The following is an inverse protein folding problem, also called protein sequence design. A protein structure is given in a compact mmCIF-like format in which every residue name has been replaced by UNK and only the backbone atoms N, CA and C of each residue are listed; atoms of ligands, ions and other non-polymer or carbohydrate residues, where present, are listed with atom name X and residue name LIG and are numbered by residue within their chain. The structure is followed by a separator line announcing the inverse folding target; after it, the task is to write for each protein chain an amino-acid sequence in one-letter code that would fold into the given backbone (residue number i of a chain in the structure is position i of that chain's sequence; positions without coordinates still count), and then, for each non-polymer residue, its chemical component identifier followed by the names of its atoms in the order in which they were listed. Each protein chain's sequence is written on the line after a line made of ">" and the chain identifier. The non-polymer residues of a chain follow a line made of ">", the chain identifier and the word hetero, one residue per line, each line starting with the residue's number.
data_IF_504650512265
#
_entry.id   IF_504650512265
#
_cell.length_a   1.000
_cell.length_b   1.000
_cell.length_c   1.000
_cell.angle_alpha   90.00
_cell.angle_beta   90.00
_cell.angle_gamma   90.00
#
_symmetry.space_group_name_H-M   'P 1'
#
loop_
_entity.id
_entity.type
_entity.pdbx_description
1 polymer ?
#
# COMPACT_ATOMS: atom_id res chain seq x y z
N UNK A 1 -13.37 -10.30 8.00
CA UNK A 1 -14.01 -10.00 9.65
C UNK A 1 -14.60 -8.46 9.70
N UNK A 2 -13.78 -7.68 9.68
CA UNK A 2 -13.52 -6.47 9.98
C UNK A 2 -14.54 -5.71 9.08
N UNK A 3 -15.20 -6.41 7.71
CA UNK A 3 -15.81 -5.01 7.01
C UNK A 3 -17.29 -5.49 7.35
N UNK A 4 -17.78 -6.80 7.69
CA UNK A 4 -18.79 -7.34 8.12
C UNK A 4 -19.16 -7.03 9.24
N UNK A 5 -18.39 -6.66 10.23
CA UNK A 5 -18.52 -5.65 11.10
C UNK A 5 -18.92 -4.22 11.38
N UNK A 6 -18.39 -3.90 10.33
CA UNK A 6 -18.61 -2.50 10.25
C UNK A 6 -19.44 -2.25 9.23
N UNK A 7 -20.60 -3.26 8.82
CA UNK A 7 -21.68 -3.13 7.99
C UNK A 7 -22.94 -3.80 8.83
N UNK A 8 -22.39 -4.32 10.03
CA UNK A 8 -23.42 -4.45 10.97
C UNK A 8 -24.00 -3.39 11.82
N UNK A 9 -22.41 -2.55 12.45
CA UNK A 9 -22.74 -1.35 13.21
C UNK A 9 -23.29 -0.40 12.33
N UNK A 10 -23.13 -0.17 10.88
CA UNK A 10 -23.58 1.19 10.55
C UNK A 10 -25.41 1.00 10.32
N UNK A 11 -25.82 -0.67 10.01
CA UNK A 11 -26.83 -0.94 9.51
C UNK A 11 -27.97 -0.67 10.97
N UNK A 12 -27.17 -0.87 12.29
CA UNK A 12 -27.59 -0.88 13.46
C UNK A 12 -27.96 0.74 13.70
N UNK A 13 -27.12 1.27 13.30
CA UNK A 13 -27.03 2.93 13.82
C UNK A 13 -28.12 3.22 12.89
N UNK A 14 -27.88 3.10 11.96
CA UNK A 14 -29.35 3.52 10.90
C UNK A 14 -30.58 3.47 11.41
N UNK A 15 -31.08 2.16 11.82
CA UNK A 15 -32.10 1.30 12.74
C UNK A 15 -32.58 2.35 13.93
N UNK A 16 -31.50 2.28 14.47
CA UNK A 16 -31.55 3.18 16.00
C UNK A 16 -32.02 4.71 15.72
N UNK A 17 -31.68 5.40 14.83
CA UNK A 17 -31.96 6.69 14.54
C UNK A 17 -33.23 6.53 13.72
N UNK A 18 -33.35 5.76 12.36
CA UNK A 18 -35.23 6.07 12.59
C UNK A 18 -35.77 5.95 13.57
N UNK A 19 -35.66 4.80 14.47
CA UNK A 19 -36.75 3.95 16.05
C UNK A 19 -36.64 5.78 16.74
N UNK A 20 -35.78 6.02 16.88
CA UNK A 20 -35.68 7.31 17.78
C UNK A 20 -36.40 9.03 17.02
N UNK A 21 -36.68 8.65 15.46
CA UNK A 21 -37.02 9.86 14.87
C UNK A 21 -38.26 9.29 14.56
N UNK A 22 -38.77 8.39 14.46
CA UNK A 22 -40.36 7.72 14.63
C UNK A 22 -40.83 7.80 15.59
N UNK A 23 -40.02 7.53 16.86
CA UNK A 23 -40.91 7.70 18.09
C UNK A 23 -41.22 9.39 18.59
N UNK A 24 -40.39 10.64 18.09
CA UNK A 24 -40.34 11.88 18.01
C UNK A 24 -41.30 12.57 17.26
N UNK A 25 -42.06 11.60 16.04
CA UNK A 25 -42.95 12.29 15.56
C UNK A 25 -44.39 11.51 16.31
N UNK A 26 -44.27 10.72 16.82
CA UNK A 26 -45.55 10.23 17.90
C UNK A 26 -46.01 9.20 17.01
N UNK A 27 -44.98 8.64 16.35
CA UNK A 27 -45.76 7.00 15.57
C UNK A 27 -46.18 5.95 16.40
N UNK A 28 -46.84 5.40 16.42
CA UNK A 28 -47.07 3.57 17.05
C UNK A 28 -46.21 2.68 15.98
N UNK A 29 -45.32 1.79 16.39
CA UNK A 29 -44.66 1.23 16.15
C UNK A 29 -45.52 -0.09 15.83
N UNK A 30 -45.79 -0.30 14.54
CA UNK A 30 -46.46 -1.67 14.40
C UNK A 30 -45.73 -2.16 13.84
N UNK A 31 -45.91 -3.83 13.67
CA UNK A 31 -45.22 -4.65 12.63
C UNK A 31 -45.14 -4.36 11.12
N UNK A 32 -45.89 -3.63 10.46
CA UNK A 32 -45.45 -3.14 9.05
C UNK A 32 -44.65 -2.30 9.17
N UNK A 33 -44.74 -1.15 10.46
CA UNK A 33 -43.57 -0.04 10.21
C UNK A 33 -42.20 -0.38 10.29
N UNK A 34 -41.81 -1.28 11.72
CA UNK A 34 -40.95 -2.12 11.46
C UNK A 34 -39.76 -2.57 10.35
N UNK A 35 -40.93 -3.27 9.78
CA UNK A 35 -39.96 -3.77 8.70
C UNK A 35 -39.51 -2.60 7.60
N UNK A 36 -40.56 -1.67 7.60
CA UNK A 36 -39.91 -0.86 6.36
C UNK A 36 -38.91 0.08 7.25
N UNK A 37 -38.51 -0.31 8.72
CA UNK A 37 -37.16 0.94 9.04
C UNK A 37 -36.28 -0.46 8.62
N UNK A 38 -36.45 -1.44 9.03
CA UNK A 38 -34.91 -2.24 8.73
C UNK A 38 -34.60 -2.50 7.16
N UNK A 39 -35.54 -2.40 6.59
CA UNK A 39 -35.44 -2.31 4.58
C UNK A 39 -35.09 -0.94 4.77
N UNK A 40 -34.85 0.13 5.20
CA UNK A 40 -35.03 1.51 4.99
C UNK A 40 -33.27 1.31 5.33
N UNK A 41 -33.13 1.01 6.89
CA UNK A 41 -31.59 0.96 7.50
C UNK A 41 -30.69 0.49 7.06
N UNK A 42 -31.33 -1.28 5.98
CA UNK A 42 -30.39 -1.80 5.13
C UNK A 42 -29.84 -0.87 3.87
N UNK A 43 -30.86 -0.43 2.90
CA UNK A 43 -31.45 0.57 1.86
C UNK A 43 -30.12 1.65 2.01
N UNK A 44 -30.58 2.62 3.35
CA UNK A 44 -29.15 3.74 3.20
C UNK A 44 -27.94 3.51 4.03
N UNK A 45 -27.80 2.17 4.80
CA UNK A 45 -26.39 2.05 5.17
C UNK A 45 -25.28 1.52 3.94
N UNK A 46 -25.92 1.29 2.24
CA UNK A 46 -25.28 0.79 1.53
C UNK A 46 -24.27 2.24 1.32
N UNK A 47 -24.52 2.88 0.83
CA UNK A 47 -23.76 3.92 0.76
C UNK A 47 -22.84 4.18 1.93
N UNK A 48 -23.21 4.27 2.94
CA UNK A 48 -22.23 4.90 4.05
C UNK A 48 -20.89 3.67 4.04
N UNK A 49 -21.67 2.44 4.39
CA UNK A 49 -20.27 1.44 4.45
C UNK A 49 -19.57 0.86 3.40
N UNK A 50 -19.91 1.29 1.89
CA UNK A 50 -19.03 1.11 0.62
C UNK A 50 -18.37 2.50 1.07
N UNK A 51 -18.70 3.85 1.13
CA UNK A 51 -17.71 4.95 1.63
C UNK A 51 -17.00 4.71 2.76
N UNK A 52 -17.12 4.11 3.75
CA UNK A 52 -16.15 3.67 4.86
C UNK A 52 -15.30 2.86 4.45
N UNK A 53 -15.73 1.38 3.46
CA UNK A 53 -15.05 0.36 3.25
C UNK A 53 -14.14 0.64 1.92
N UNK A 54 -14.36 1.84 0.86
CA UNK A 54 -13.47 2.52 0.26
C UNK A 54 -12.10 3.35 1.12
N UNK A 55 -12.23 4.00 2.72
CA UNK A 55 -11.20 4.94 3.21
C UNK A 55 -10.84 3.84 3.62
N UNK A 56 -11.11 2.39 4.26
CA UNK A 56 -10.45 2.01 4.92
C UNK A 56 -9.74 0.78 4.26
N UNK A 57 -9.81 0.32 3.18
CA UNK A 57 -8.89 0.04 1.74
C UNK A 57 -7.68 0.87 1.13
N UNK A 58 -8.33 2.01 1.08
CA UNK A 58 -7.24 3.04 0.46
C UNK A 58 -6.26 3.36 1.59
N UNK A 59 -6.67 3.45 2.82
CA UNK A 59 -5.55 3.33 4.24
C UNK A 59 -4.75 2.08 4.98
N UNK A 60 -5.55 0.82 4.65
CA UNK A 60 -4.53 0.28 5.15
C UNK A 60 -3.56 -0.67 4.67
N UNK A 61 -2.53 0.16 5.59
CA UNK A 61 -1.40 -0.63 5.37
C UNK A 61 -0.96 -1.85 5.86
N UNK A 62 0.00 -2.50 5.21
CA UNK A 62 0.31 -4.00 5.03
C UNK A 62 0.52 -5.10 6.53
N UNK A 63 -0.03 -3.45 7.61
CA UNK A 63 0.65 -3.79 9.34
C UNK A 63 2.25 -4.27 9.31
N UNK A 64 2.73 -3.70 8.27
CA UNK A 64 4.48 -3.80 8.69
C UNK A 64 4.36 -2.09 8.53
N UNK A 65 5.63 -1.54 9.37
CA UNK A 65 6.19 -0.36 9.23
C UNK A 65 7.47 -0.31 9.39
N UNK A 66 8.24 1.17 8.81
CA UNK A 66 9.62 1.17 8.83
C UNK A 66 10.00 2.15 9.72
N UNK A 67 11.07 1.82 10.54
CA UNK A 67 11.60 2.89 11.22
C UNK A 67 12.99 3.49 10.80
N UNK A 68 12.99 4.56 10.57
CA UNK A 68 14.27 5.36 10.39
C UNK A 68 15.32 5.35 11.97
N UNK A 69 16.15 5.05 12.00
CA UNK A 69 17.29 5.42 13.14
C UNK A 69 18.54 5.89 12.31
N UNK A 70 18.99 6.71 13.38
CA UNK A 70 20.23 7.77 12.60
C UNK A 70 21.66 6.69 12.27
N UNK A 71 21.20 5.15 12.17
CA UNK A 71 22.29 4.47 11.35
C UNK A 71 21.65 3.07 10.88
N UNK A 72 20.40 2.79 11.19
CA UNK A 72 19.58 1.46 10.67
C UNK A 72 18.34 1.77 10.08
N UNK A 73 17.98 1.13 9.78
CA UNK A 73 16.58 0.72 9.14
C UNK A 73 15.67 -0.39 10.06
N UNK A 74 14.90 -0.26 10.63
CA UNK A 74 14.51 -1.43 11.27
C UNK A 74 12.76 -1.62 10.56
N UNK A 75 12.55 -2.76 9.80
CA UNK A 75 11.24 -2.80 9.63
C UNK A 75 10.32 -3.80 10.48
N UNK A 76 9.49 -3.47 11.14
CA UNK A 76 8.66 -3.94 12.55
C UNK A 76 7.36 -4.90 11.59
N UNK A 77 7.45 -6.19 11.44
CA UNK A 77 6.66 -7.26 10.79
C UNK A 77 5.88 -8.07 11.81
N UNK A 78 4.91 -8.94 12.02
CA UNK A 78 4.17 -9.69 12.91
C UNK A 78 5.54 -10.60 13.50
N UNK A 79 6.08 -11.31 12.26
CA UNK A 79 7.03 -12.26 12.44
C UNK A 79 8.31 -11.83 13.52
N UNK A 80 8.58 -10.65 13.09
CA UNK A 80 9.92 -10.51 13.62
C UNK A 80 10.42 -9.06 13.03
N UNK A 81 11.69 -8.67 14.11
CA UNK A 81 11.84 -7.47 13.54
C UNK A 81 13.18 -7.24 12.57
N UNK A 82 13.21 -7.29 11.35
CA UNK A 82 14.17 -7.67 10.61
C UNK A 82 15.18 -5.69 10.67
N UNK A 83 16.20 -5.72 10.99
CA UNK A 83 16.89 -4.51 11.31
C UNK A 83 18.00 -4.92 10.09
N UNK A 84 18.35 -3.44 9.05
CA UNK A 84 19.63 -3.31 7.95
C UNK A 84 20.29 -1.88 9.20
N UNK A 85 21.58 -2.09 9.28
CA UNK A 85 22.60 -1.21 10.03
C UNK A 85 23.31 -0.90 8.36
N UNK A 86 23.10 1.02 8.23
CA UNK A 86 23.58 1.88 7.57
C UNK A 86 25.33 1.77 7.35
N UNK A 87 25.81 1.45 8.47
CA UNK A 87 27.18 1.66 8.80
C UNK A 87 28.12 0.73 7.82
N UNK A 88 27.29 -0.66 7.86
CA UNK A 88 28.13 -1.77 7.09
C UNK A 88 27.66 -1.60 5.26
N UNK A 89 28.23 -2.20 4.10
CA UNK A 89 28.16 -2.25 3.65
C UNK A 89 26.32 -3.14 3.13
N UNK A 90 25.43 -1.78 2.82
CA UNK A 90 24.21 -2.43 1.79
C UNK A 90 24.52 -2.65 0.77
N UNK A 91 24.00 -4.18 0.06
CA UNK A 91 23.18 -4.20 -1.14
C UNK A 91 21.45 -3.65 -1.18
N UNK A 92 21.41 -2.79 -2.30
CA UNK A 92 20.48 -2.70 -3.03
C UNK A 92 19.85 -2.58 -4.02
N UNK A 93 18.51 -2.99 -4.35
CA UNK A 93 17.86 -2.95 -5.99
C UNK A 93 16.73 -1.85 -5.78
N UNK A 94 16.92 -0.95 -6.47
CA UNK A 94 15.62 0.31 -6.95
C UNK A 94 15.00 -0.15 -8.04
N UNK A 95 14.01 -0.33 -8.55
CA UNK A 95 13.17 -1.05 -9.30
C UNK A 95 11.65 -0.17 -9.38
N UNK A 96 10.88 0.22 -10.77
CA UNK A 96 9.73 0.60 -10.61
C UNK A 96 8.96 -0.07 -11.80
N UNK A 97 7.42 -0.35 -12.22
CA UNK A 97 6.83 -0.83 -13.27
C UNK A 97 5.53 -0.09 -12.96
N UNK A 98 4.86 0.25 -14.21
CA UNK A 98 3.57 0.54 -14.73
C UNK A 98 2.75 -0.50 -13.96
N UNK A 99 1.47 -0.36 -13.05
CA UNK A 99 0.33 -1.19 -13.20
C UNK A 99 -0.71 -1.58 -14.28
N UNK A 100 -0.78 -2.37 -14.87
CA UNK A 100 -1.43 -2.84 -15.98
C UNK A 100 -2.86 -3.19 -15.11
N UNK A 101 -4.14 -2.29 -15.30
CA UNK A 101 -4.82 -3.15 -14.73
C UNK A 101 -5.31 -2.68 -13.32
N UNK A 102 -6.68 -3.07 -12.79
CA UNK A 102 -6.93 -2.27 -11.34
C UNK A 102 -6.82 -3.70 -10.54
N UNK A 103 -5.54 -3.46 -9.93
CA UNK A 103 -5.36 -4.44 -8.99
C UNK A 103 -5.63 -4.17 -7.49
N UNK A 104 -6.83 -4.74 -6.85
CA UNK A 104 -7.02 -4.74 -5.77
C UNK A 104 -7.91 -3.53 -5.59
N UNK A 105 -8.57 -2.95 -6.38
CA UNK A 105 -9.58 -1.69 -6.00
C UNK A 105 -8.67 0.03 -5.38
N UNK A 106 -7.62 -0.38 -4.59
CA UNK A 106 -6.73 0.85 -3.84
C UNK A 106 -5.97 1.62 -4.94
N UNK A 107 -5.50 0.80 -6.17
CA UNK A 107 -4.62 1.42 -6.93
C UNK A 107 -5.47 1.37 -8.48
N UNK A 108 -5.30 2.70 -9.03
CA UNK A 108 -6.02 2.73 -10.44
C UNK A 108 -4.56 2.48 -11.63
N UNK A 109 -5.38 2.11 -12.31
CA UNK A 109 -4.53 1.62 -13.63
C UNK A 109 -3.55 2.75 -14.03
N UNK A 110 -2.74 2.29 -15.14
CA UNK A 110 -1.41 3.61 -14.94
C UNK A 110 -0.73 4.08 -13.95
N UNK A 111 -1.00 3.87 -12.63
CA UNK A 111 -0.28 4.01 -11.40
C UNK A 111 1.01 3.01 -12.06
N UNK A 112 2.28 3.94 -10.96
CA UNK A 112 3.71 3.21 -10.70
C UNK A 112 3.74 2.55 -9.67
N UNK A 113 4.16 1.55 -9.19
CA UNK A 113 5.03 0.71 -8.13
C UNK A 113 6.37 1.03 -7.95
N UNK A 114 6.51 2.37 -6.91
CA UNK A 114 8.04 2.21 -7.09
C UNK A 114 8.66 1.71 -5.81
N UNK A 115 9.61 0.85 -5.85
CA UNK A 115 10.26 -0.14 -4.55
C UNK A 115 11.85 0.21 -4.51
N UNK A 116 12.35 -0.17 -3.27
CA UNK A 116 13.43 0.17 -2.72
C UNK A 116 13.65 -1.52 -1.67
N UNK A 117 14.41 -2.70 -2.17
CA UNK A 117 14.83 -3.59 -1.79
C UNK A 117 16.45 -3.42 -0.90
N UNK A 118 16.86 -3.40 0.24
CA UNK A 118 17.52 -3.68 0.88
C UNK A 118 18.13 -5.33 0.94
N UNK A 119 19.53 -5.44 1.53
CA UNK A 119 20.05 -6.59 2.22
C UNK A 119 20.99 -6.57 2.63
N UNK A 120 21.31 -7.06 3.61
CA UNK A 120 22.58 -7.08 4.55
C UNK A 120 22.59 -8.53 5.20
N UNK A 121 23.68 -9.19 4.91
CA UNK A 121 23.48 -10.22 5.80
C UNK A 121 22.59 -11.85 5.36
N UNK A 122 21.57 -11.78 6.33
CA UNK A 122 20.73 -12.53 5.95
C UNK A 122 19.00 -11.67 5.68
N UNK A 123 19.40 -10.49 5.79
CA UNK A 123 18.08 -10.00 6.54
C UNK A 123 18.11 -9.10 4.93
N UNK A 124 17.08 -8.77 4.54
CA UNK A 124 16.53 -8.26 3.21
C UNK A 124 14.55 -8.10 3.33
N UNK A 125 14.53 -6.64 2.79
CA UNK A 125 13.14 -6.10 3.00
C UNK A 125 13.16 -5.36 2.39
N UNK A 126 11.61 -5.45 1.38
CA UNK A 126 11.70 -4.13 0.49
C UNK A 126 10.58 -3.42 1.01
N UNK A 127 10.77 -2.27 0.69
CA UNK A 127 9.67 -0.83 1.00
C UNK A 127 9.61 -0.72 -0.11
N UNK A 128 7.74 0.03 -0.05
CA UNK A 128 7.58 0.64 -1.83
C UNK A 128 6.58 1.29 -1.62
N UNK A 129 5.83 2.41 -2.91
CA UNK A 129 5.01 3.00 -2.68
C UNK A 129 4.50 3.20 -3.91
N UNK A 130 3.10 3.73 -3.94
CA UNK A 130 2.43 4.06 -5.04
C UNK A 130 2.69 4.96 -5.67
N UNK A 131 2.68 5.74 -7.22
CA UNK A 131 2.80 6.87 -7.25
C UNK A 131 1.26 7.31 -8.83
N UNK A 132 1.14 8.04 -8.97
CA UNK A 132 0.15 8.76 -10.25
C UNK A 132 1.52 9.23 -10.97
N UNK A 133 1.06 9.21 -12.08
CA UNK A 133 1.64 8.98 -13.45
C UNK A 133 2.85 10.40 -13.68
N UNK A 134 2.25 11.85 -13.12
CA UNK A 134 2.61 13.00 -12.94
C UNK A 134 3.92 12.50 -11.49
N UNK A 135 3.34 12.25 -10.89
CA UNK A 135 4.69 12.32 -9.79
C UNK A 135 6.12 11.12 -10.20
N UNK A 136 5.14 9.87 -10.65
CA UNK A 136 6.77 9.08 -11.39
C UNK A 136 7.19 9.88 -12.15
N UNK A 137 6.87 10.69 -13.25
CA UNK A 137 8.09 11.07 -14.14
C UNK A 137 9.03 12.11 -13.40
N UNK A 138 8.32 12.60 -12.22
CA UNK A 138 9.26 14.04 -11.51
C UNK A 138 10.10 12.97 -10.72
N UNK A 139 9.80 11.52 -10.28
CA UNK A 139 10.56 10.87 -9.55
C UNK A 139 11.29 10.15 -9.95
N UNK A 140 11.12 9.77 -10.88
CA UNK A 140 12.04 9.25 -12.21
C UNK A 140 13.60 10.07 -11.96
N UNK A 141 13.29 11.76 -12.88
CA UNK A 141 13.84 12.35 -12.68
C UNK A 141 15.37 12.45 -11.78
N UNK A 142 14.04 12.34 -10.38
CA UNK A 142 15.24 12.41 -9.58
C UNK A 142 15.96 12.00 -8.91
N UNK A 143 15.16 10.22 -8.92
CA UNK A 143 15.91 8.86 -8.60
C UNK A 143 16.19 8.13 -9.56
N UNK A 144 17.38 7.49 -9.91
CA UNK A 144 17.61 6.54 -11.11
C UNK A 144 16.88 5.01 -10.81
N UNK A 145 15.80 4.55 -10.75
CA UNK A 145 15.14 3.16 -10.91
C UNK A 145 15.34 2.61 -12.06
N UNK A 146 15.50 1.18 -12.36
CA UNK A 146 15.11 0.13 -12.95
C UNK A 146 14.01 -0.35 -13.40
N UNK A 147 13.61 0.27 -14.74
CA UNK A 147 12.18 -0.08 -15.28
C UNK A 147 12.13 -1.76 -15.34
N UNK A 148 10.99 -1.99 -14.24
CA UNK A 148 11.19 -3.80 -14.70
C UNK A 148 9.88 -3.88 -15.30
N UNK A 149 10.19 -4.56 -16.23
CA UNK A 149 9.17 -4.88 -18.04
C UNK A 149 8.61 -6.01 -17.08
N UNK A 150 7.39 -6.50 -17.57
CA UNK A 150 6.48 -7.54 -17.05
C UNK A 150 6.80 -9.05 -18.04
N UNK A 151 6.82 -9.26 -17.31
CA UNK A 151 7.04 -11.38 -17.82
C UNK A 151 6.49 -11.45 -19.29
N UNK A 152 5.42 -10.54 -19.50
CA UNK A 152 4.46 -10.80 -20.39
C UNK A 152 4.82 -9.90 -21.88
N UNK A 153 6.08 -9.46 -21.56
CA UNK A 153 6.34 -8.65 -23.22
C UNK A 153 7.19 -9.27 -24.10
N UNK A 154 6.36 -9.92 -24.82
CA UNK A 154 6.75 -10.58 -25.83
C UNK A 154 7.81 -10.53 -27.22
N UNK A 155 8.37 -9.63 -26.71
CA UNK A 155 9.18 -8.86 -27.96
C UNK A 155 10.73 -8.62 -28.01
N UNK A 156 10.86 -9.17 -26.68
CA UNK A 156 12.91 -9.23 -26.68
C UNK A 156 13.60 -10.48 -25.70
N UNK A 157 14.48 -10.63 -26.37
CA UNK A 157 14.94 -11.86 -25.91
C UNK A 157 15.60 -12.09 -24.51
N UNK A 158 15.69 -13.47 -24.02
CA UNK A 158 16.03 -14.06 -22.62
C UNK A 158 16.27 -12.98 -21.69
N UNK A 159 15.82 -13.25 -20.34
CA UNK A 159 15.53 -12.04 -19.60
C UNK A 159 17.10 -12.16 -19.22
N UNK A 160 18.19 -11.03 -19.24
CA UNK A 160 19.57 -10.67 -18.79
C UNK A 160 19.55 -10.91 -17.33
N UNK A 161 20.67 -11.59 -17.01
CA UNK A 161 21.10 -12.32 -15.52
C UNK A 161 20.54 -10.97 -14.31
N UNK A 162 20.35 -9.62 -14.96
CA UNK A 162 20.17 -8.43 -14.17
C UNK A 162 18.58 -8.17 -14.25
N UNK A 163 17.66 -8.44 -15.18
CA UNK A 163 15.97 -8.63 -15.31
C UNK A 163 15.58 -9.86 -13.92
N UNK A 164 16.34 -10.92 -13.98
CA UNK A 164 15.84 -12.30 -12.91
C UNK A 164 16.20 -11.77 -11.77
N UNK A 165 17.56 -10.87 -11.43
CA UNK A 165 16.96 -10.35 -9.86
C UNK A 165 16.61 -9.54 -9.42
N UNK A 166 15.74 -8.49 -10.27
CA UNK A 166 14.49 -7.48 -10.05
C UNK A 166 13.22 -8.14 -10.16
N UNK A 167 13.14 -9.32 -10.97
CA UNK A 167 11.88 -9.87 -10.95
C UNK A 167 11.85 -10.71 -9.53
N UNK A 168 12.96 -11.36 -8.87
CA UNK A 168 13.29 -12.23 -7.64
C UNK A 168 12.92 -11.03 -6.34
N UNK A 169 13.10 -9.98 -6.73
CA UNK A 169 13.19 -8.68 -5.50
C UNK A 169 11.42 -8.24 -5.20
N UNK A 170 11.16 -8.66 -6.90
CA UNK A 170 9.33 -7.99 -6.73
C UNK A 170 8.53 -9.16 -6.43
N UNK A 171 9.17 -10.22 -6.34
CA UNK A 171 8.24 -11.72 -6.13
C UNK A 171 8.14 -11.36 -4.51
N UNK A 172 9.74 -11.19 -3.97
CA UNK A 172 9.77 -10.94 -2.46
C UNK A 172 9.12 -9.81 -1.82
N UNK A 173 8.67 -8.93 -2.88
CA UNK A 173 8.27 -7.55 -2.39
C UNK A 173 6.81 -7.95 -2.25
N UNK A 174 6.23 -8.95 -3.17
CA UNK A 174 4.97 -9.46 -2.93
C UNK A 174 4.40 -9.95 -1.52
N UNK A 175 5.44 -10.66 -1.22
CA UNK A 175 5.42 -12.10 -0.16
C UNK A 175 5.43 -10.80 1.21
N UNK A 176 6.38 -9.73 1.38
CA UNK A 176 7.10 -9.69 2.79
C UNK A 176 7.48 -7.83 2.37
N UNK A 177 7.06 -7.24 1.01
CA UNK A 177 6.96 -5.85 1.10
C UNK A 177 6.31 -4.61 1.97
N UNK A 178 7.01 -3.50 2.51
CA UNK A 178 6.06 -2.85 3.31
C UNK A 178 5.40 -1.68 2.17
N UNK A 179 4.36 -1.61 2.54
CA UNK A 179 3.73 -0.87 1.62
C UNK A 179 3.69 0.82 2.47
N UNK A 180 4.81 2.14 2.37
CA UNK A 180 4.51 2.98 2.45
C UNK A 180 4.21 4.32 1.85
N UNK A 181 3.58 5.45 2.30
CA UNK A 181 3.21 6.36 1.99
C UNK A 181 4.32 7.43 0.70
N UNK A 182 3.78 8.15 0.07
CA UNK A 182 5.07 8.80 -0.50
C UNK A 182 5.78 9.46 -0.07
N UNK A 183 5.22 10.39 0.85
CA UNK A 183 6.26 11.87 1.82
C UNK A 183 7.11 10.31 2.45
N UNK A 184 6.69 9.88 2.91
CA UNK A 184 7.54 8.55 3.87
C UNK A 184 8.68 7.60 2.95
N UNK A 185 8.74 7.61 1.53
CA UNK A 185 9.47 7.03 0.98
C UNK A 185 10.48 7.83 0.26
N UNK A 186 9.80 8.72 0.23
CA UNK A 186 11.05 9.89 -0.15
C UNK A 186 11.89 10.80 1.24
N UNK A 187 11.47 10.31 1.68
CA UNK A 187 12.10 10.34 3.22
C UNK A 187 13.26 9.27 3.63
N UNK A 188 12.49 7.80 3.70
CA UNK A 188 13.48 6.96 3.15
C UNK A 188 14.53 6.75 2.06
N UNK A 189 14.28 7.49 1.25
CA UNK A 189 15.38 7.68 -0.11
C UNK A 189 16.62 8.90 0.66
N UNK A 190 16.02 9.93 0.96
CA UNK A 190 16.96 10.74 1.74
C UNK A 190 17.65 10.35 2.56
N UNK A 191 17.50 9.72 2.99
CA UNK A 191 18.16 8.80 4.51
C UNK A 191 19.47 8.37 3.88
N UNK A 192 18.47 7.41 2.98
CA UNK A 192 19.81 6.36 2.07
C UNK A 192 20.80 7.24 1.39
N UNK A 193 20.28 7.97 0.80
CA UNK A 193 21.09 8.91 -0.07
C UNK A 193 22.30 9.52 1.14
N UNK A 194 21.76 10.29 2.23
CA UNK A 194 22.83 10.13 3.12
C UNK A 194 23.95 9.91 3.80
N UNK A 195 23.22 8.40 4.28
CA UNK A 195 23.68 7.24 4.76
C UNK A 195 24.74 6.47 3.81
N UNK A 196 24.48 6.12 2.60
CA UNK A 196 24.96 4.77 1.52
C UNK A 196 25.57 6.22 0.19
N UNK A 197 26.67 6.36 0.42
CA UNK A 197 26.95 6.72 -0.78
C UNK A 197 26.81 6.85 -2.24
N UNK A 198 26.92 5.18 -2.23
CA UNK A 198 26.89 4.78 -3.74
C UNK A 198 25.69 4.55 -4.36
N UNK A 199 24.61 4.86 -3.36
CA UNK A 199 23.11 5.25 -3.64
C UNK A 199 22.71 6.41 -4.67
N UNK A 200 23.66 7.20 -4.01
CA UNK A 200 23.84 8.41 -4.99
C UNK A 200 24.17 8.05 -6.45
N UNK A 201 25.34 7.66 -6.42
CA UNK A 201 26.42 8.20 -7.61
C UNK A 201 26.22 6.81 -8.86
N UNK A 202 25.68 6.23 -8.94
CA UNK A 202 24.72 5.82 -10.53
C UNK A 202 24.56 6.53 -10.84
N UNK A 203 25.57 7.46 -11.51
CA UNK A 203 25.84 8.82 -12.59
C UNK A 203 26.89 8.47 -13.67
N UNK A 204 27.55 7.14 -13.75
CA UNK A 204 28.43 6.88 -14.66
C UNK A 204 28.75 5.38 -14.68
N UNK A 205 27.93 4.66 -15.71
CA UNK A 205 28.72 3.31 -16.42
C UNK A 205 28.17 3.31 -17.83
#
# INVERSE_FOLDING_TARGET
>A
MASLALWFVVIMLFYLIGRILFGLVGGEISGGSLLVLVVGAIVLAQPVARWGEKQLVARWTSGRSVRLESGAITLREKSGALRIDLRQKVNYWRWWFVIRGQRGGRVSNGHYCVAVRLAQNDAAFSVYAFLPPKAAEAFGARYRFYELRGSNDKEKPSLGGRDAVYLAAERARWESGAEVDLADFETLLKHLAAAVPEFVTMTSS
#
